data_IF_583460812009
#
_entry.id   IF_583460812009
#
_cell.length_a   1.000
_cell.length_b   1.000
_cell.length_c   1.000
_cell.angle_alpha   90.00
_cell.angle_beta   90.00
_cell.angle_gamma   90.00
#
_symmetry.space_group_name_H-M   'P 1'
#
loop_
_entity.id
_entity.type
_entity.pdbx_description
1 polymer ?
#
# COMPACT_ATOMS: atom_id res chain seq x y z
N UNK A 1 -35.98 -19.67 -5.02
CA UNK A 1 -36.91 -18.82 -5.76
C UNK A 1 -36.47 -17.10 -5.74
N UNK A 2 -35.09 -16.91 -5.68
CA UNK A 2 -34.47 -15.68 -5.69
C UNK A 2 -34.29 -15.17 -6.95
N UNK A 3 -34.28 -15.81 -7.86
CA UNK A 3 -33.58 -15.51 -9.41
C UNK A 3 -34.58 -14.72 -10.72
N UNK A 4 -36.10 -14.64 -9.79
CA UNK A 4 -36.81 -13.92 -10.51
C UNK A 4 -37.50 -12.61 -10.20
N UNK A 5 -36.79 -12.08 -9.15
CA UNK A 5 -36.82 -10.93 -8.68
C UNK A 5 -35.70 -10.13 -9.41
N UNK A 6 -34.48 -10.09 -9.82
CA UNK A 6 -33.64 -9.58 -10.08
C UNK A 6 -33.89 -8.93 -11.99
N UNK A 7 -34.46 -10.21 -12.48
CA UNK A 7 -35.09 -9.69 -13.65
C UNK A 7 -36.34 -8.80 -13.82
N UNK A 8 -37.01 -8.14 -12.81
CA UNK A 8 -38.00 -7.23 -12.84
C UNK A 8 -37.32 -5.67 -12.33
N UNK A 9 -36.27 -5.64 -12.09
CA UNK A 9 -35.44 -4.83 -11.59
C UNK A 9 -35.33 -3.57 -12.97
N UNK A 10 -35.61 -2.67 -13.63
CA UNK A 10 -34.61 -1.70 -14.45
C UNK A 10 -33.50 -1.41 -14.19
N UNK A 11 -32.59 -1.55 -15.50
CA UNK A 11 -31.36 -1.07 -15.46
C UNK A 11 -30.85 -0.04 -14.80
N UNK A 12 -31.53 0.94 -15.01
CA UNK A 12 -30.99 1.58 -13.55
C UNK A 12 -31.35 1.69 -12.39
N UNK A 13 -31.76 0.87 -11.69
CA UNK A 13 -32.14 0.67 -9.99
C UNK A 13 -30.91 -0.43 -10.21
N UNK A 14 -30.52 -1.47 -11.17
CA UNK A 14 -29.54 -2.13 -11.07
C UNK A 14 -28.16 -1.55 -10.87
N UNK A 15 -27.82 -0.64 -11.65
CA UNK A 15 -26.54 0.50 -11.88
C UNK A 15 -26.70 1.03 -10.05
N UNK A 16 -27.72 1.87 -9.93
CA UNK A 16 -28.08 2.48 -8.60
C UNK A 16 -27.88 1.34 -7.56
N UNK A 17 -28.25 0.12 -7.52
CA UNK A 17 -27.61 -0.98 -6.51
C UNK A 17 -26.39 -1.21 -6.61
N UNK A 18 -25.67 -1.63 -7.85
CA UNK A 18 -24.41 -1.72 -7.87
C UNK A 18 -23.34 -0.79 -7.34
N UNK A 19 -23.43 0.49 -7.29
CA UNK A 19 -23.04 1.81 -6.75
C UNK A 19 -22.65 1.49 -5.29
N UNK A 20 -23.60 0.77 -4.75
CA UNK A 20 -23.66 0.68 -3.18
C UNK A 20 -22.97 -0.55 -2.73
N UNK A 21 -22.40 -1.64 -3.81
CA UNK A 21 -21.58 -2.84 -3.30
C UNK A 21 -20.17 -2.63 -3.87
N UNK A 22 -19.76 -3.58 -3.14
CA UNK A 22 -17.76 -3.46 -3.68
C UNK A 22 -18.45 -4.54 -5.61
N UNK A 23 -16.91 -3.76 -5.82
CA UNK A 23 -16.98 -4.17 -7.02
C UNK A 23 -16.49 -5.74 -7.33
N UNK A 24 -16.33 -6.48 -6.24
CA UNK A 24 -16.61 -7.84 -6.09
C UNK A 24 -17.67 -8.58 -6.19
N UNK A 25 -18.89 -7.78 -5.27
CA UNK A 25 -20.26 -8.44 -5.11
C UNK A 25 -20.41 -7.94 -6.22
N UNK A 26 -20.34 -6.90 -7.10
CA UNK A 26 -21.30 -6.42 -8.61
C UNK A 26 -20.64 -7.65 -9.67
N UNK A 27 -19.37 -7.90 -9.46
CA UNK A 27 -18.66 -9.05 -10.22
C UNK A 27 -19.06 -10.17 -10.37
N UNK A 28 -19.54 -11.22 -8.98
CA UNK A 28 -21.07 -12.13 -8.99
C UNK A 28 -21.81 -12.01 -8.87
N UNK A 29 -22.24 -11.16 -9.22
CA UNK A 29 -23.94 -10.57 -9.33
C UNK A 29 -23.72 -10.47 -10.93
N UNK A 30 -22.91 -10.09 -11.86
CA UNK A 30 -22.87 -10.12 -12.86
C UNK A 30 -23.18 -11.44 -13.61
N UNK A 31 -22.34 -12.36 -12.71
CA UNK A 31 -22.50 -13.59 -13.21
C UNK A 31 -23.41 -14.72 -13.19
N UNK A 32 -24.21 -14.09 -12.44
CA UNK A 32 -25.75 -14.89 -12.04
C UNK A 32 -26.41 -15.25 -13.20
N UNK A 33 -26.76 -14.23 -14.19
CA UNK A 33 -27.53 -14.40 -15.22
C UNK A 33 -27.05 -13.20 -16.32
N UNK A 34 -27.85 -13.76 -17.81
CA UNK A 34 -27.04 -13.10 -18.60
C UNK A 34 -27.69 -11.34 -18.75
N UNK A 35 -28.61 -11.06 -18.38
CA UNK A 35 -28.98 -9.54 -18.30
C UNK A 35 -28.23 -8.98 -17.12
N UNK A 36 -28.15 -9.38 -16.23
CA UNK A 36 -27.30 -8.98 -14.94
C UNK A 36 -25.90 -8.85 -15.94
N UNK A 37 -25.12 -9.78 -16.66
CA UNK A 37 -24.12 -9.67 -17.59
C UNK A 37 -23.53 -8.78 -17.92
N UNK A 38 -24.99 -8.45 -19.00
CA UNK A 38 -25.46 -7.31 -20.03
C UNK A 38 -25.01 -5.53 -19.07
N UNK A 39 -25.64 -5.63 -18.37
CA UNK A 39 -26.46 -4.18 -17.29
C UNK A 39 -24.89 -3.61 -16.51
N UNK A 40 -24.22 -4.83 -15.63
CA UNK A 40 -23.38 -4.58 -14.80
C UNK A 40 -21.58 -5.12 -15.23
N UNK A 41 -21.63 -5.26 -16.63
CA UNK A 41 -20.39 -5.56 -17.28
C UNK A 41 -20.44 -3.85 -17.88
N UNK A 42 -20.90 -2.69 -17.33
CA UNK A 42 -20.48 -1.06 -18.12
C UNK A 42 -19.83 -0.89 -17.21
N UNK A 43 -18.70 -0.44 -18.54
CA UNK A 43 -17.12 0.13 -17.88
C UNK A 43 -17.13 0.63 -16.32
N UNK A 44 -18.23 1.70 -16.37
CA UNK A 44 -18.10 2.75 -15.54
C UNK A 44 -18.30 2.37 -14.16
N UNK A 45 -18.56 1.17 -14.30
CA UNK A 45 -18.64 0.62 -12.79
C UNK A 45 -17.99 -0.09 -12.03
N UNK A 46 -16.56 -0.18 -13.04
CA UNK A 46 -15.27 -0.96 -12.30
C UNK A 46 -14.50 -0.19 -12.37
N UNK A 47 -14.33 0.87 -13.76
CA UNK A 47 -13.39 2.23 -13.55
C UNK A 47 -13.61 3.12 -12.94
N UNK A 48 -14.32 3.52 -12.21
CA UNK A 48 -14.76 3.96 -10.76
C UNK A 48 -14.32 3.81 -9.63
N UNK A 49 -13.89 2.47 -10.15
CA UNK A 49 -13.26 1.38 -8.67
C UNK A 49 -11.92 1.50 -8.89
N UNK A 50 -11.22 1.28 -9.66
CA UNK A 50 -9.74 1.66 -10.56
C UNK A 50 -8.87 2.83 -9.74
N UNK A 51 -7.92 2.33 -9.75
CA UNK A 51 -6.94 3.74 -9.59
C UNK A 51 -7.28 5.01 -10.89
N UNK A 52 -6.97 6.12 -11.08
CA UNK A 52 -7.04 7.32 -12.01
C UNK A 52 -5.70 7.63 -11.63
N UNK A 53 -4.76 6.99 -11.11
CA UNK A 53 -3.28 7.88 -10.47
C UNK A 53 -2.48 7.60 -12.35
N UNK A 54 -2.15 8.53 -12.61
CA UNK A 54 -1.68 8.72 -13.77
C UNK A 54 -0.34 9.49 -13.86
N UNK A 55 1.18 8.66 -14.44
CA UNK A 55 2.18 9.92 -14.21
C UNK A 55 2.80 10.18 -15.71
N UNK A 56 3.46 11.56 -15.81
CA UNK A 56 3.31 11.69 -16.97
C UNK A 56 4.60 11.33 -17.58
N UNK A 57 4.15 10.75 -18.81
CA UNK A 57 5.02 10.05 -19.87
C UNK A 57 5.85 10.73 -20.32
N UNK A 58 7.12 10.63 -20.54
CA UNK A 58 8.05 11.94 -21.40
C UNK A 58 7.71 11.45 -22.70
N UNK A 59 7.18 10.40 -23.16
CA UNK A 59 6.97 10.75 -24.88
C UNK A 59 5.60 9.84 -24.94
N UNK A 60 4.06 10.06 -25.30
CA UNK A 60 3.55 9.69 -26.35
C UNK A 60 1.92 10.70 -26.72
N UNK A 61 1.43 10.47 -27.81
CA UNK A 61 0.05 11.57 -28.03
C UNK A 61 -0.96 11.14 -27.41
N UNK A 62 -1.53 12.07 -26.60
CA UNK A 62 -2.26 11.66 -25.47
C UNK A 62 -3.68 11.52 -26.10
N UNK A 63 -4.06 10.71 -27.08
CA UNK A 63 -5.95 10.17 -27.57
C UNK A 63 -5.99 8.85 -27.38
N UNK A 64 -5.19 8.11 -27.18
CA UNK A 64 -5.47 6.46 -27.06
C UNK A 64 -5.34 5.52 -26.33
N UNK A 65 -4.74 6.62 -25.14
CA UNK A 65 -4.56 5.20 -23.84
C UNK A 65 -6.31 5.80 -22.78
N UNK A 66 -6.47 6.62 -23.09
CA UNK A 66 -8.12 6.64 -22.04
C UNK A 66 -8.93 6.00 -22.80
N UNK A 67 -9.42 5.93 -24.17
CA UNK A 67 -10.38 5.03 -24.91
C UNK A 67 -10.29 3.22 -24.19
N UNK A 68 -9.04 2.48 -24.47
CA UNK A 68 -8.72 1.23 -24.09
C UNK A 68 -8.92 1.11 -22.68
N UNK A 69 -8.27 2.09 -22.01
CA UNK A 69 -8.50 1.33 -20.39
C UNK A 69 -10.07 1.55 -20.01
N UNK A 70 -11.07 2.36 -20.29
CA UNK A 70 -12.86 2.55 -20.01
C UNK A 70 -13.09 0.44 -20.42
N UNK A 71 -13.00 -0.06 -21.41
CA UNK A 71 -13.55 -1.08 -22.33
C UNK A 71 -13.16 -2.57 -21.71
N UNK A 72 -12.22 -2.14 -20.80
CA UNK A 72 -11.89 -3.64 -20.61
C UNK A 72 -12.10 -3.32 -18.65
N UNK A 73 -12.73 -1.95 -18.11
CA UNK A 73 -12.28 -2.09 -16.96
C UNK A 73 -12.62 -3.04 -15.65
N UNK A 74 -14.07 -4.29 -16.32
CA UNK A 74 -14.08 -5.05 -15.14
C UNK A 74 -13.49 -6.24 -15.35
N UNK A 75 -12.50 -6.25 -16.20
CA UNK A 75 -11.47 -7.38 -16.42
C UNK A 75 -10.01 -7.17 -16.03
N UNK A 76 -9.84 -5.55 -15.80
CA UNK A 76 -8.51 -5.58 -15.04
C UNK A 76 -9.30 -5.06 -13.36
N UNK A 77 -10.03 -4.80 -13.34
CA UNK A 77 -10.74 -4.86 -12.12
C UNK A 77 -10.42 -6.01 -11.41
N UNK A 78 -10.73 -7.61 -12.12
CA UNK A 78 -10.32 -8.87 -11.74
C UNK A 78 -9.56 -9.40 -11.42
N UNK A 79 -8.60 -8.69 -12.05
CA UNK A 79 -7.28 -9.36 -12.61
C UNK A 79 -6.12 -8.18 -11.34
N UNK A 80 -6.52 -6.74 -10.90
CA UNK A 80 -5.77 -6.26 -10.04
C UNK A 80 -5.99 -6.74 -9.04
N UNK A 81 -4.80 -6.73 -8.15
CA UNK A 81 -4.29 -7.20 -7.22
C UNK A 81 -3.99 -6.38 -6.30
N UNK A 82 -3.64 -6.77 -4.82
CA UNK A 82 -2.34 -5.95 -4.07
C UNK A 82 -2.06 -6.66 -3.14
N UNK A 83 -1.01 -6.90 -2.43
CA UNK A 83 -0.17 -7.60 -1.37
C UNK A 83 -0.44 -7.49 -0.03
N UNK A 84 -0.58 -9.04 0.29
CA UNK A 84 -0.75 -9.43 1.90
C UNK A 84 0.15 -9.79 2.55
N UNK A 85 0.50 -9.16 3.83
CA UNK A 85 1.48 -9.78 4.98
C UNK A 85 0.45 -10.21 6.11
N UNK A 86 1.52 -11.39 6.58
CA UNK A 86 0.35 -12.40 7.77
C UNK A 86 0.74 -11.81 8.55
N UNK A 87 1.33 -10.82 8.95
CA UNK A 87 1.76 -10.49 10.35
C UNK A 87 3.29 -11.03 10.97
N UNK A 88 3.11 -10.82 12.46
CA UNK A 88 4.11 -11.26 13.28
C UNK A 88 3.53 -12.50 14.16
N UNK A 89 4.13 -14.10 13.83
CA UNK A 89 3.45 -14.87 14.86
C UNK A 89 4.61 -14.38 16.28
N UNK A 90 3.85 -14.55 17.37
CA UNK A 90 3.99 -14.67 18.86
C UNK A 90 5.52 -15.67 18.89
N UNK A 91 4.99 -16.84 18.82
CA UNK A 91 5.92 -17.99 18.40
C UNK A 91 7.07 -18.07 17.86
N UNK A 92 7.03 -17.17 16.47
CA UNK A 92 7.98 -17.09 15.54
C UNK A 92 8.99 -15.72 15.72
N UNK A 93 10.67 -15.94 16.21
CA UNK A 93 11.50 -14.70 15.67
C UNK A 93 11.43 -13.94 14.52
N UNK A 94 11.45 -14.94 13.63
CA UNK A 94 11.65 -14.41 12.14
C UNK A 94 9.90 -13.76 11.86
N UNK A 95 10.43 -12.75 10.41
CA UNK A 95 8.94 -12.41 10.05
C UNK A 95 8.50 -13.45 9.12
N UNK A 96 7.26 -13.44 8.34
CA UNK A 96 6.70 -14.38 8.15
C UNK A 96 6.31 -14.31 6.59
N UNK A 97 6.20 -12.93 6.54
CA UNK A 97 5.73 -12.11 5.27
C UNK A 97 6.73 -10.93 5.11
N UNK A 98 7.85 -10.56 4.04
CA UNK A 98 8.33 -9.71 3.62
C UNK A 98 8.92 -9.15 2.51
N UNK A 99 8.86 -7.96 2.02
CA UNK A 99 9.51 -7.34 0.89
C UNK A 99 10.81 -6.90 0.71
N UNK A 100 11.65 -7.78 0.59
CA UNK A 100 12.89 -6.92 0.56
C UNK A 100 13.29 -5.78 -0.78
N UNK A 101 13.45 -4.67 -0.48
CA UNK A 101 13.80 -3.24 -1.48
C UNK A 101 15.24 -3.27 -1.72
N UNK A 102 15.51 -3.31 -2.89
CA UNK A 102 17.16 -3.22 -3.02
C UNK A 102 17.56 -2.44 -4.04
N UNK A 103 17.11 -1.35 -3.05
CA UNK A 103 17.65 -0.45 -3.25
C UNK A 103 18.26 0.72 -1.74
N UNK A 104 19.77 1.20 -1.95
CA UNK A 104 20.09 1.78 -0.53
C UNK A 104 19.38 2.85 -0.40
N UNK A 105 19.14 3.05 1.08
CA UNK A 105 18.32 3.87 1.83
C UNK A 105 18.72 5.37 1.05
N UNK A 106 19.95 5.45 1.12
CA UNK A 106 20.21 6.61 0.20
C UNK A 106 19.52 7.08 -1.45
N UNK A 107 19.47 6.27 -2.00
CA UNK A 107 18.71 6.11 -3.32
C UNK A 107 16.98 6.11 -3.05
N UNK A 108 16.81 5.33 -2.56
CA UNK A 108 15.17 5.41 -1.83
C UNK A 108 14.88 6.82 -1.55
N UNK A 109 15.66 7.56 -1.10
CA UNK A 109 15.30 8.96 -0.34
C UNK A 109 16.30 10.09 -1.24
N UNK A 110 16.97 9.91 -2.13
CA UNK A 110 17.58 10.79 -2.98
C UNK A 110 18.60 11.50 -2.23
N UNK A 111 19.05 10.87 -1.52
CA UNK A 111 20.41 11.16 -0.21
C UNK A 111 21.39 12.15 -0.90
N UNK A 112 22.48 11.51 -1.99
CA UNK A 112 22.87 11.66 -2.55
C UNK A 112 22.90 12.77 -3.98
N UNK A 113 21.68 13.04 -3.96
CA UNK A 113 21.65 13.48 -5.36
C UNK A 113 21.88 15.20 -5.55
N UNK A 114 22.19 15.45 -3.94
CA UNK A 114 22.45 17.12 -3.76
C UNK A 114 23.61 17.15 -4.25
N UNK A 115 23.32 19.14 -4.93
CA UNK A 115 24.19 19.56 -5.31
C UNK A 115 25.33 20.41 -4.52
N UNK A 116 24.25 20.25 -3.20
CA UNK A 116 24.84 21.03 -2.02
C UNK A 116 24.87 20.47 -0.76
N UNK A 117 26.00 20.39 -0.24
CA UNK A 117 25.65 19.05 1.28
C UNK A 117 24.78 20.11 2.28
N UNK A 118 24.72 21.33 1.94
CA UNK A 118 23.44 22.08 2.92
C UNK A 118 22.21 22.12 2.58
N UNK A 119 21.32 21.70 1.72
CA UNK A 119 20.35 21.56 1.07
C UNK A 119 19.86 20.27 1.48
N UNK A 120 19.00 19.68 2.63
CA UNK A 120 18.20 18.45 3.13
C UNK A 120 17.49 18.12 1.49
N UNK A 121 17.75 16.99 1.70
CA UNK A 121 16.84 15.69 0.82
C UNK A 121 15.61 16.50 0.98
N UNK A 122 15.14 16.56 -0.40
CA UNK A 122 13.19 16.66 -0.64
C UNK A 122 12.23 15.24 -1.07
N UNK A 123 11.71 14.60 -0.35
CA UNK A 123 11.22 13.45 -0.82
C UNK A 123 9.37 13.50 -0.38
N UNK A 124 9.07 12.34 -0.81
CA UNK A 124 7.50 12.40 -0.81
C UNK A 124 7.56 10.68 -0.65
N UNK A 125 7.23 10.37 0.29
CA UNK A 125 6.52 8.64 0.27
C UNK A 125 4.94 8.76 0.49
N UNK A 126 4.20 7.79 0.10
CA UNK A 126 3.16 7.11 -0.01
C UNK A 126 2.65 6.20 0.27
N UNK A 127 1.29 5.82 0.72
CA UNK A 127 0.87 4.71 0.78
C UNK A 127 -0.17 4.08 1.26
N UNK A 128 -1.13 3.11 0.44
CA UNK A 128 -2.59 2.74 0.57
C UNK A 128 -2.28 1.35 0.96
N UNK A 129 -2.97 1.41 2.58
CA UNK A 129 -2.87 -0.29 3.26
C UNK A 129 -4.28 -0.10 3.74
N UNK A 130 -4.72 -1.13 4.49
CA UNK A 130 -5.78 -1.65 5.47
C UNK A 130 -4.88 -2.75 6.49
N UNK A 131 -5.67 -2.64 7.63
CA UNK A 131 -5.02 -3.53 8.80
C UNK A 131 -6.51 -5.05 8.48
N UNK A 132 -5.71 -6.07 8.66
CA UNK A 132 -6.49 -7.29 8.62
C UNK A 132 -7.27 -7.38 10.18
N UNK A 133 -8.07 -8.37 10.13
CA UNK A 133 -8.53 -8.38 11.68
C UNK A 133 -7.50 -9.26 12.43
N UNK A 134 -8.06 -9.11 14.06
CA UNK A 134 -7.00 -9.79 14.42
C UNK A 134 -7.10 -11.15 14.60
N UNK A 135 -5.67 -11.85 14.48
CA UNK A 135 -6.17 -13.48 14.22
C UNK A 135 -5.56 -14.16 15.34
N UNK A 136 -5.92 -15.04 15.77
CA UNK A 136 -4.92 -15.48 17.18
C UNK A 136 -4.00 -16.11 16.66
N UNK A 137 -2.94 -16.16 17.81
CA UNK A 137 -1.00 -15.95 17.80
C UNK A 137 -0.39 -15.00 17.12
N UNK A 138 -1.28 -13.94 15.56
CA UNK A 138 -0.72 -13.30 14.83
C UNK A 138 -0.78 -11.67 16.19
N UNK A 139 0.45 -10.89 16.09
CA UNK A 139 0.47 -9.94 16.90
C UNK A 139 -0.29 -8.91 15.90
N UNK A 140 -1.12 -7.87 16.50
CA UNK A 140 -1.70 -6.75 15.78
C UNK A 140 -0.86 -5.36 15.57
N UNK A 141 -1.27 -4.97 14.25
CA UNK A 141 -0.30 -4.11 13.90
C UNK A 141 1.22 -4.70 12.94
N UNK A 142 2.35 -3.72 13.47
CA UNK A 142 3.39 -4.41 12.86
C UNK A 142 4.15 -3.32 11.86
N UNK A 143 5.19 -3.10 11.16
CA UNK A 143 6.00 -2.41 10.27
C UNK A 143 6.18 -2.38 8.85
N UNK A 144 5.58 -1.64 8.51
CA UNK A 144 5.13 -1.69 6.90
C UNK A 144 6.40 -1.29 5.79
N UNK A 145 7.06 -0.22 6.40
CA UNK A 145 8.30 0.46 5.97
C UNK A 145 9.22 0.25 7.46
N UNK A 146 10.04 -0.80 7.17
CA UNK A 146 11.47 -0.59 8.15
C UNK A 146 12.31 -0.40 7.53
N UNK A 147 13.54 0.47 7.62
CA UNK A 147 15.35 0.63 7.25
C UNK A 147 16.07 0.09 8.64
N UNK A 148 16.95 -0.34 8.36
CA UNK A 148 18.09 -1.33 9.21
C UNK A 148 18.94 -1.81 8.61
N UNK A 149 20.43 -1.51 9.56
CA UNK A 149 21.52 -2.22 9.04
C UNK A 149 22.23 -3.66 8.76
N UNK A 150 20.91 -4.30 9.22
CA UNK A 150 21.09 -5.82 8.89
C UNK A 150 20.05 -6.16 8.53
N UNK A 151 20.20 -7.74 7.45
CA UNK A 151 19.21 -8.19 6.78
C UNK A 151 18.06 -8.92 7.75
N UNK A 152 16.89 -9.51 7.31
CA UNK A 152 16.12 -10.19 7.94
C UNK A 152 17.15 -12.01 7.75
N UNK A 153 17.64 -12.47 9.08
CA UNK A 153 18.25 -14.01 8.81
C UNK A 153 17.68 -14.46 9.78
N UNK A 154 17.90 -16.22 9.67
CA UNK A 154 17.36 -16.72 10.91
C UNK A 154 19.01 -17.16 11.45
N UNK A 155 18.97 -18.49 12.43
CA UNK A 155 19.95 -18.86 13.00
C UNK A 155 21.33 -18.47 12.95
N UNK A 156 22.10 -17.74 14.07
CA UNK A 156 23.49 -17.56 13.50
C UNK A 156 23.98 -15.53 13.05
N UNK A 157 22.55 -15.30 12.43
CA UNK A 157 22.25 -14.09 12.06
C UNK A 157 22.57 -13.21 12.87
N UNK A 158 23.26 -11.94 12.58
CA UNK A 158 23.21 -10.88 13.66
C UNK A 158 22.14 -9.98 13.28
N UNK A 159 22.14 -9.80 14.77
CA UNK A 159 20.32 -8.78 14.96
C UNK A 159 20.94 -7.23 14.21
N UNK A 160 19.87 -6.29 14.01
CA UNK A 160 19.90 -5.04 13.65
C UNK A 160 20.51 -4.45 14.93
N UNK A 161 21.72 -3.74 14.96
CA UNK A 161 21.91 -2.74 15.81
C UNK A 161 21.46 -1.22 15.50
N UNK A 162 21.17 -0.76 14.57
CA UNK A 162 20.31 0.08 13.94
C UNK A 162 19.42 -0.09 13.29
N UNK A 163 18.14 0.22 13.24
CA UNK A 163 16.64 0.26 13.06
C UNK A 163 15.66 1.49 12.91
N UNK A 164 14.91 1.96 11.70
CA UNK A 164 14.40 2.68 11.59
C UNK A 164 12.92 2.70 11.17
N UNK A 165 11.78 2.76 12.14
CA UNK A 165 10.43 2.32 11.68
C UNK A 165 10.09 3.59 11.26
N UNK A 166 10.13 3.68 9.77
CA UNK A 166 9.57 4.66 8.69
C UNK A 166 7.63 5.17 8.72
N UNK A 167 7.11 3.73 8.70
CA UNK A 167 5.38 3.58 8.56
C UNK A 167 5.63 2.39 9.00
N UNK A 168 4.51 2.34 10.59
CA UNK A 168 4.24 0.98 11.30
C UNK A 168 2.58 1.43 11.71
N UNK A 169 2.40 0.45 12.43
CA UNK A 169 1.14 0.70 13.62
C UNK A 169 1.25 -0.46 14.92
N UNK A 170 1.26 0.02 15.98
CA UNK A 170 1.79 -0.28 17.11
C UNK A 170 0.55 -2.08 17.24
N UNK A 171 0.80 -2.26 18.35
CA UNK A 171 -0.03 -3.15 19.17
C UNK A 171 -1.62 -2.39 19.79
N UNK A 172 -1.68 -1.29 19.74
CA UNK A 172 -2.67 -0.38 19.91
C UNK A 172 -3.66 -0.12 18.53
N UNK A 173 -3.07 -0.30 17.39
CA UNK A 173 -3.77 0.24 16.10
C UNK A 173 -3.31 1.85 15.80
N UNK A 174 -2.29 2.49 16.84
CA UNK A 174 -2.25 3.42 16.89
C UNK A 174 -1.51 3.43 15.83
N UNK A 175 -1.50 4.94 14.13
CA UNK A 175 -0.28 4.50 13.12
C UNK A 175 0.66 5.85 13.67
N UNK A 176 1.91 6.00 13.14
CA UNK A 176 3.47 6.40 13.00
C UNK A 176 3.61 6.21 11.95
N UNK A 177 3.69 7.71 11.29
CA UNK A 177 5.03 8.08 10.13
C UNK A 177 5.66 8.79 10.61
N UNK A 178 7.26 9.01 10.39
CA UNK A 178 8.29 9.89 10.47
C UNK A 178 9.19 9.39 10.41
N UNK A 179 9.94 10.42 9.71
CA UNK A 179 11.53 9.89 9.22
C UNK A 179 12.04 10.33 11.01
N UNK A 180 11.98 11.58 11.38
CA UNK A 180 12.58 12.33 12.60
C UNK A 180 12.56 11.32 13.62
N UNK A 181 13.51 11.84 15.04
CA UNK A 181 13.49 10.99 16.19
C UNK A 181 12.13 10.94 16.96
N UNK A 182 11.29 12.15 16.70
CA UNK A 182 10.08 12.44 17.86
C UNK A 182 9.44 11.43 17.15
N UNK A 183 9.02 10.73 16.49
CA UNK A 183 8.08 9.55 15.43
C UNK A 183 6.81 10.36 16.09
N UNK A 184 5.97 11.15 15.50
CA UNK A 184 4.91 11.62 16.41
C UNK A 184 4.01 10.15 16.05
N UNK A 185 2.88 10.09 17.26
CA UNK A 185 1.83 9.40 16.82
C UNK A 185 0.86 10.03 15.67
N UNK A 186 0.68 9.94 14.56
CA UNK A 186 -0.39 9.94 13.64
C UNK A 186 -2.20 9.94 13.81
N UNK A 187 -2.25 8.79 14.20
CA UNK A 187 -3.66 8.49 14.08
C UNK A 187 -3.59 7.25 15.44
N UNK A 188 -4.82 7.16 15.90
CA UNK A 188 -5.07 5.89 17.07
C UNK A 188 -6.02 5.27 16.59
N UNK A 189 -6.33 3.88 17.06
CA UNK A 189 -7.32 3.15 17.08
C UNK A 189 -7.72 3.03 15.59
N UNK A 190 -7.58 2.51 14.19
CA UNK A 190 -7.38 2.56 13.60
C UNK A 190 -8.08 1.13 13.30
N UNK A 191 -8.86 1.20 12.44
CA UNK A 191 -10.20 0.32 12.05
C UNK A 191 -9.37 -0.93 11.33
N UNK A 192 -9.74 -1.97 10.91
CA UNK A 192 -9.46 -3.12 10.44
C UNK A 192 -11.06 -3.15 9.21
N UNK A 193 -10.00 -4.03 8.00
CA UNK A 193 -10.32 -3.92 7.03
C UNK A 193 -11.26 -2.12 6.17
N UNK A 194 -10.32 -1.35 6.53
CA UNK A 194 -10.88 0.13 6.22
C UNK A 194 -9.37 0.06 4.78
N UNK A 195 -9.52 0.83 4.08
CA UNK A 195 -8.20 1.41 3.44
C UNK A 195 -7.83 2.92 3.85
N UNK A 196 -6.93 2.74 4.08
CA UNK A 196 -6.01 4.35 4.47
C UNK A 196 -4.91 4.36 3.94
N UNK A 197 -5.41 6.09 3.37
CA UNK A 197 -3.95 6.17 2.51
C UNK A 197 -3.23 7.25 3.50
N UNK A 198 -1.74 7.15 3.64
CA UNK A 198 -1.02 7.78 4.78
C UNK A 198 0.00 8.32 3.40
N UNK A 199 0.80 9.91 3.84
CA UNK A 199 1.51 10.20 3.15
C UNK A 199 2.60 10.80 3.86
N UNK A 200 3.86 10.88 3.79
CA UNK A 200 4.60 12.02 4.49
C UNK A 200 5.53 12.82 3.43
N UNK A 201 5.38 13.74 3.34
CA UNK A 201 5.87 14.80 2.66
C UNK A 201 7.63 15.23 3.60
N UNK A 202 8.85 15.28 3.43
CA UNK A 202 9.57 16.22 4.04
C UNK A 202 10.83 17.02 2.98
N UNK A 203 10.69 17.94 3.38
CA UNK A 203 11.30 19.47 2.57
C UNK A 203 11.92 20.33 3.38
N UNK A 204 13.08 20.64 3.25
CA UNK A 204 13.58 22.41 3.92
C UNK A 204 13.90 21.73 5.97
N UNK A 205 13.95 20.56 6.13
CA UNK A 205 13.65 20.52 7.35
C UNK A 205 12.41 20.84 7.88
N UNK A 206 11.57 20.33 7.24
CA UNK A 206 10.35 20.14 7.54
C UNK A 206 9.46 19.09 7.25
N UNK A 207 8.68 17.97 8.43
CA UNK A 207 8.37 17.33 7.81
C UNK A 207 6.74 17.41 8.03
N UNK A 208 5.77 16.76 7.09
CA UNK A 208 4.22 16.87 7.03
C UNK A 208 3.99 15.28 6.60
N UNK A 209 2.62 15.14 7.33
CA UNK A 209 2.06 13.87 7.44
C UNK A 209 0.62 13.98 7.34
N UNK A 210 0.45 13.50 6.42
CA UNK A 210 -1.21 13.24 5.67
C UNK A 210 -2.07 11.92 6.02
N UNK A 211 -2.98 12.15 6.77
CA UNK A 211 -3.94 10.70 6.47
C UNK A 211 -5.28 10.65 5.67
N UNK A 212 -5.37 10.47 4.98
CA UNK A 212 -6.72 10.26 3.50
C UNK A 212 -6.67 11.25 3.07
N UNK A 213 -5.78 12.34 3.05
CA UNK A 213 -5.42 13.81 2.20
C UNK A 213 -5.26 14.68 3.22
N UNK A 214 -5.67 14.79 4.12
CA UNK A 214 -5.71 15.80 5.20
C UNK A 214 -4.67 15.69 6.31
N UNK A 215 -3.79 16.76 6.31
CA UNK A 215 -2.93 17.41 7.36
C UNK A 215 -2.88 16.68 8.67
N UNK A 216 -2.18 15.76 9.18
CA UNK A 216 -2.85 15.05 10.70
C UNK A 216 -1.00 15.43 11.36
N UNK A 217 -0.37 15.70 10.74
CA UNK A 217 1.11 16.20 11.72
C UNK A 217 2.09 16.95 10.90
N UNK A 218 2.72 18.08 11.60
CA UNK A 218 3.65 18.60 11.16
C UNK A 218 4.75 19.11 12.17
N UNK A 219 6.22 18.96 11.71
CA UNK A 219 7.16 19.20 12.43
C UNK A 219 8.11 20.29 11.63
N UNK A 220 8.52 21.22 12.20
CA UNK A 220 9.57 22.15 11.65
C UNK A 220 10.62 22.37 12.41
N UNK A 221 12.35 22.07 11.82
CA UNK A 221 13.02 22.15 12.36
C UNK A 221 13.68 21.38 12.67
N UNK A 222 13.27 20.13 12.52
CA UNK A 222 13.88 18.41 12.65
C UNK A 222 14.94 17.68 11.67
N UNK A 223 15.81 17.59 12.27
CA UNK A 223 16.58 16.28 11.67
C UNK A 223 16.23 15.06 11.31
N UNK A 224 16.25 14.74 9.93
CA UNK A 224 16.05 13.33 10.24
C UNK A 224 16.90 12.05 10.06
N UNK A 225 16.46 11.02 10.40
CA UNK A 225 17.53 10.07 10.90
C UNK A 225 18.14 9.09 9.85
N UNK A 226 17.78 9.30 8.50
CA UNK A 226 17.65 8.56 7.60
C UNK A 226 19.42 8.34 7.35
N UNK A 227 20.22 9.79 7.38
CA UNK A 227 21.52 9.86 7.56
C UNK A 227 22.36 9.81 9.16
N UNK A 228 21.76 9.33 9.62
CA UNK A 228 22.13 9.55 11.29
C UNK A 228 22.56 8.08 11.50
N UNK A 229 22.34 7.24 10.99
CA UNK A 229 22.89 5.59 11.12
C UNK A 229 22.70 5.11 9.87
N UNK A 230 23.91 4.08 9.89
CA UNK A 230 24.14 3.08 8.22
C UNK A 230 22.46 2.28 7.85
N UNK A 231 21.74 2.56 7.72
CA UNK A 231 20.72 1.87 7.10
C UNK A 231 20.63 1.10 5.53
N UNK A 232 21.87 -0.05 5.59
CA UNK A 232 21.55 -1.09 4.58
C UNK A 232 20.12 -0.97 3.49
N UNK A 233 19.51 -1.43 4.29
CA UNK A 233 18.25 -2.56 4.00
C UNK A 233 17.19 -1.53 4.38
N UNK A 234 16.27 -1.46 3.42
CA UNK A 234 15.01 -1.14 3.69
C UNK A 234 14.18 -2.65 3.19
N UNK A 235 12.50 -2.46 3.98
CA UNK A 235 11.99 -3.46 3.96
C UNK A 235 10.68 -3.13 3.93
N UNK A 236 9.86 -3.76 3.28
CA UNK A 236 8.25 -3.67 3.33
C UNK A 236 7.56 -5.37 4.37
N UNK A 237 6.48 -4.63 4.76
CA UNK A 237 5.81 -5.07 5.59
C UNK A 237 6.44 -6.43 7.06
N UNK A 238 7.71 -5.51 7.22
CA UNK A 238 8.34 -5.88 8.51
C UNK A 238 9.47 -4.80 9.13
N UNK A 239 10.11 -4.67 9.68
CA UNK A 239 11.04 -3.99 9.91
C UNK A 239 11.61 -4.37 11.53
N UNK A 240 12.57 -4.39 12.11
CA UNK A 240 13.39 -4.01 13.71
C UNK A 240 12.61 -3.09 14.50
N UNK A 241 12.31 -3.37 15.44
CA UNK A 241 12.28 -2.82 16.70
C UNK A 241 12.74 -3.49 18.01
N UNK A 242 13.23 -2.24 18.56
CA UNK A 242 13.61 -2.53 20.06
C UNK A 242 12.99 -1.44 21.42
N UNK A 243 12.05 -1.70 21.77
CA UNK A 243 11.76 -0.76 22.73
C UNK A 243 11.60 -2.04 24.42
N UNK A 244 10.90 -1.09 25.28
CA UNK A 244 11.42 -1.68 26.34
C UNK A 244 10.75 -3.15 26.98
N UNK A 245 9.50 -3.46 26.43
CA UNK A 245 8.90 -4.50 26.09
C UNK A 245 8.92 -5.01 24.74
N UNK A 246 9.62 -5.44 23.84
CA UNK A 246 10.47 -5.78 22.23
C UNK A 246 11.26 -5.73 22.07
N UNK A 247 12.16 -6.71 21.64
CA UNK A 247 13.21 -6.42 20.73
C UNK A 247 13.23 -7.96 19.63
N UNK A 248 12.91 -7.28 18.14
CA UNK A 248 13.01 -8.16 17.56
C UNK A 248 12.38 -7.33 16.19
N UNK A 249 11.88 -8.71 15.18
CA UNK A 249 11.06 -8.40 13.85
C UNK A 249 9.68 -7.81 14.35
N UNK A 250 9.29 -6.93 13.42
CA UNK A 250 7.53 -7.20 13.95
C UNK A 250 7.19 -6.43 12.45
N UNK A 251 7.00 -7.98 11.93
CA UNK A 251 5.75 -8.21 10.35
C UNK A 251 4.51 -7.41 10.33
N UNK A 252 4.02 -6.41 9.08
CA UNK A 252 2.98 -6.22 9.49
C UNK A 252 1.95 -6.87 9.20
N UNK A 253 0.57 -7.10 9.35
CA UNK A 253 -0.65 -7.76 9.28
C UNK A 253 -1.87 -6.90 8.71
N UNK A 254 -1.64 -7.18 7.51
CA UNK A 254 -2.76 -5.96 6.84
C UNK A 254 -2.47 -6.62 5.05
N UNK A 255 -3.32 -5.81 4.31
CA UNK A 255 -3.26 -5.85 3.23
C UNK A 255 -2.34 -4.20 2.68
N UNK A 256 -1.41 -4.20 1.71
CA UNK A 256 -0.94 -3.03 0.75
C UNK A 256 -0.98 -2.79 -0.33
N UNK A 257 -1.95 -2.15 -1.13
CA UNK A 257 -2.21 -1.69 -2.56
C UNK A 257 -0.46 -0.95 -3.26
N UNK A 258 -0.64 0.13 -2.84
CA UNK A 258 0.60 0.96 -3.27
C UNK A 258 1.68 1.27 -2.28
N UNK A 259 2.49 1.03 -2.35
CA UNK A 259 3.64 1.68 -1.73
C UNK A 259 4.84 2.51 -2.54
N UNK A 260 4.59 3.83 -2.28
CA UNK A 260 5.56 4.85 -3.60
C UNK A 260 6.34 5.47 -2.57
N UNK A 261 7.82 6.00 -3.74
CA UNK A 261 8.76 7.23 -3.09
C UNK A 261 8.75 8.24 -4.22
N UNK A 262 9.01 9.38 -4.17
CA UNK A 262 9.13 10.59 -4.81
C UNK A 262 10.36 11.40 -4.38
N UNK A 263 11.58 11.73 -5.21
CA UNK A 263 12.72 12.93 -4.75
C UNK A 263 12.11 14.18 -4.93
N UNK A 264 10.52 14.38 -4.45
CA UNK A 264 9.96 15.44 -4.45
C UNK A 264 9.29 15.56 -2.81
N UNK A 265 9.45 16.94 -2.99
CA UNK A 265 7.85 17.17 -2.08
C UNK A 265 6.67 17.64 -2.75
N UNK A 266 6.35 16.58 -2.86
CA UNK A 266 4.15 16.34 -3.04
C UNK A 266 3.62 17.53 -2.88
N UNK A 267 2.85 18.55 -3.44
CA UNK A 267 2.16 19.92 -2.38
C UNK A 267 0.88 19.16 -2.34
N UNK A 268 0.08 19.76 -0.50
CA UNK A 268 -0.70 18.91 -0.58
C UNK A 268 -2.06 18.57 -1.25
N UNK A 269 -2.40 19.47 -1.95
CA UNK A 269 -3.28 19.33 -3.47
C UNK A 269 -3.22 17.91 -3.82
N UNK A 270 -2.01 17.64 -4.33
CA UNK A 270 -1.93 16.29 -5.15
C UNK A 270 -1.93 15.21 -4.08
N UNK A 271 -1.34 15.34 -2.78
CA UNK A 271 -1.78 14.58 -1.47
C UNK A 271 -3.10 14.26 -1.84
N UNK A 272 -3.89 14.95 -1.68
CA UNK A 272 -5.54 14.99 -1.70
C UNK A 272 -6.02 14.05 -2.39
N UNK A 273 -5.28 14.47 -4.27
CA UNK A 273 -5.73 13.58 -5.16
C UNK A 273 -5.12 12.52 -4.80
N UNK A 274 -3.93 11.82 -4.50
CA UNK A 274 -3.37 10.52 -4.29
C UNK A 274 -3.90 10.00 -3.14
N UNK A 275 -5.24 10.39 -1.96
CA UNK A 275 -5.83 9.99 -1.11
C UNK A 275 -7.28 9.86 -2.19
N UNK A 276 -7.44 9.61 -2.86
CA UNK A 276 -8.71 9.51 -3.32
C UNK A 276 -8.13 8.94 -5.31
N UNK A 277 -7.33 8.40 -5.21
CA UNK A 277 -6.63 7.76 -5.85
C UNK A 277 -6.92 8.56 -7.25
N UNK A 278 -6.82 9.61 -7.69
CA UNK A 278 -7.37 10.10 -8.58
C UNK A 278 -6.12 11.18 -9.49
N UNK A 279 -5.14 11.06 -9.33
CA UNK A 279 -4.19 11.70 -9.83
C UNK A 279 -3.22 11.80 -11.10
N UNK A 280 -3.65 12.39 -11.73
CA UNK A 280 -3.27 12.63 -13.29
C UNK A 280 -1.77 13.03 -13.73
N UNK A 281 -1.39 13.67 -12.94
CA UNK A 281 -0.35 14.71 -13.27
C UNK A 281 1.44 14.20 -12.53
N UNK A 282 1.32 13.49 -12.10
CA UNK A 282 2.63 13.39 -11.12
C UNK A 282 3.67 12.60 -12.02
N UNK A 283 4.73 13.01 -11.79
CA UNK A 283 6.15 12.41 -12.40
C UNK A 283 6.14 10.99 -11.36
N UNK A 284 6.59 9.85 -12.47
CA UNK A 284 7.09 8.86 -12.34
C UNK A 284 7.54 8.19 -10.97
N UNK A 285 6.98 7.58 -9.74
CA UNK A 285 7.59 7.68 -8.62
C UNK A 285 9.03 6.88 -8.50
N UNK A 286 10.21 7.05 -8.54
CA UNK A 286 11.26 6.70 -7.69
C UNK A 286 10.80 4.78 -7.62
N UNK A 287 10.31 4.69 -6.59
CA UNK A 287 10.11 3.29 -5.86
C UNK A 287 8.61 3.25 -6.11
N UNK A 288 8.22 2.18 -6.70
CA UNK A 288 6.80 1.21 -6.36
C UNK A 288 6.78 0.30 -5.91
N UNK A 289 6.00 -0.32 -5.14
CA UNK A 289 5.97 -1.66 -4.68
C UNK A 289 5.27 -2.75 -5.42
N UNK A 290 4.59 -2.21 -6.19
CA UNK A 290 3.72 -3.04 -7.21
C UNK A 290 5.02 -2.88 -8.89
N UNK A 291 5.38 -2.21 -8.49
CA UNK A 291 6.30 -1.78 -9.85
C UNK A 291 7.49 -2.79 -9.72
N UNK A 292 8.76 -2.32 -8.86
CA UNK A 292 9.59 -3.10 -8.25
C UNK A 292 10.27 -4.43 -7.38
N UNK A 293 9.15 -4.42 -6.45
CA UNK A 293 9.20 -5.89 -6.04
C UNK A 293 8.32 -7.08 -6.47
N UNK A 294 9.14 -7.62 -7.57
CA UNK A 294 8.59 -8.73 -7.86
C UNK A 294 8.02 -9.77 -7.36
N UNK A 295 7.26 -10.63 -7.63
CA UNK A 295 6.61 -11.28 -6.32
C UNK A 295 7.74 -12.69 -6.19
N UNK A 296 8.53 -12.99 -7.05
CA UNK A 296 9.69 -14.18 -6.28
C UNK A 296 10.46 -13.52 -5.02
N UNK A 297 10.85 -12.15 -5.13
CA UNK A 297 11.65 -11.71 -4.34
C UNK A 297 10.75 -11.42 -2.60
N UNK A 298 9.60 -11.37 -2.92
CA UNK A 298 8.73 -11.20 -1.26
C UNK A 298 8.40 -12.78 -0.91
N UNK A 299 9.35 -12.59 0.05
CA UNK A 299 9.00 -13.95 1.26
C UNK A 299 8.20 -13.97 1.89
N UNK A 300 6.93 -14.91 1.41
CA UNK A 300 5.69 -15.58 2.46
C UNK A 300 4.52 -14.46 2.07
N UNK A 301 4.73 -13.39 1.15
CA UNK A 301 3.59 -12.48 0.67
C UNK A 301 3.05 -12.89 -0.09
N UNK A 302 1.70 -12.90 -0.13
CA UNK A 302 0.95 -13.23 -1.14
C UNK A 302 -0.28 -12.26 -1.98
N UNK A 303 -0.22 -12.62 -2.67
CA UNK A 303 -0.64 -11.54 -4.04
C UNK A 303 -2.56 -11.75 -3.66
N UNK A 304 -3.53 -11.01 -3.55
CA UNK A 304 -4.72 -11.35 -2.91
C UNK A 304 -5.29 -10.14 -3.81
N UNK A 305 -6.94 -10.95 -4.11
CA UNK A 305 -7.90 -10.61 -5.13
C UNK A 305 -8.74 -9.71 -3.32
N UNK A 306 -8.92 -8.08 -3.63
CA UNK A 306 -9.55 -7.50 -3.13
C UNK A 306 -9.99 -6.34 -3.45
N UNK A 307 -11.52 -5.92 -2.68
CA UNK A 307 -11.81 -4.50 -2.90
C UNK A 307 -10.48 -3.68 -3.23
N UNK A 308 -11.29 -2.20 -4.04
CA UNK A 308 -9.82 -1.49 -4.47
C UNK A 308 -9.99 -0.14 -3.15
N UNK A 309 -9.03 0.29 -3.09
CA UNK A 309 -9.01 1.91 -2.16
C UNK A 309 -9.86 2.55 -2.52
N UNK A 310 -10.67 3.12 -3.56
CA UNK A 310 -11.60 3.81 -4.26
C UNK A 310 -12.99 3.49 -3.43
N UNK A 311 -12.96 2.13 -3.12
CA UNK A 311 -13.86 1.56 -2.33
C UNK A 311 -13.91 1.50 -0.70
N UNK A 312 -13.06 2.00 -0.16
CA UNK A 312 -13.18 2.65 1.43
C UNK A 312 -12.80 1.15 1.95
N UNK A 313 -13.26 0.30 1.76
CA UNK A 313 -13.89 -1.03 2.64
C UNK A 313 -12.25 -1.99 1.64
N UNK A 314 -12.03 -2.72 2.43
CA UNK A 314 -10.90 -3.51 1.87
C UNK A 314 -11.50 -5.03 2.21
N UNK A 315 -11.45 -5.96 1.59
CA UNK A 315 -12.80 -7.02 1.83
C UNK A 315 -11.53 -8.54 0.69
N UNK A 316 -10.70 -8.81 1.17
CA UNK A 316 -10.07 -10.01 0.76
C UNK A 316 -11.45 -10.82 0.10
N UNK A 317 -10.72 -11.69 -1.49
CA UNK A 317 -11.82 -12.54 -1.57
C UNK A 317 -11.32 -13.78 -2.10
N UNK A 318 -9.95 -13.93 -2.92
CA UNK A 318 -9.36 -14.59 -2.88
C UNK A 318 -8.20 -14.52 -2.93
N UNK A 319 -6.71 -15.89 -2.48
CA UNK A 319 -5.34 -15.31 -2.17
C UNK A 319 -4.68 -16.24 -3.13
N UNK A 320 -3.86 -15.61 -3.90
CA UNK A 320 -2.85 -16.52 -5.04
C UNK A 320 -2.24 -17.72 -3.62
N UNK A 321 -1.83 -18.50 -3.51
CA UNK A 321 -0.73 -19.93 -2.92
C UNK A 321 -0.07 -20.19 -4.05
N UNK A 322 1.23 -19.46 -3.84
CA UNK A 322 2.41 -19.60 -4.67
C UNK A 322 2.65 -21.25 -4.54
N UNK A 323 2.01 -22.48 -5.08
CA UNK A 323 2.52 -23.53 -4.63
C UNK A 323 4.32 -23.74 -5.89
N UNK A 324 5.34 -24.22 -5.28
CA UNK A 324 6.67 -23.88 -5.91
C UNK A 324 6.43 -24.07 -7.43
N UNK A 325 5.56 -24.44 -7.98
CA UNK A 325 5.19 -24.89 -9.31
C UNK A 325 5.42 -23.10 -10.35
N UNK A 326 6.25 -23.29 -10.89
CA UNK A 326 7.25 -21.79 -11.13
C UNK A 326 5.69 -21.68 -12.63
N UNK A 327 4.58 -21.72 -13.22
CA UNK A 327 3.89 -21.63 -14.48
C UNK A 327 2.44 -21.33 -14.52
N UNK A 328 1.87 -21.15 -13.40
CA UNK A 328 0.27 -20.96 -12.95
C UNK A 328 0.07 -20.26 -11.67
N UNK A 329 -0.23 -19.32 -11.76
CA UNK A 329 -0.88 -17.97 -10.44
C UNK A 329 -2.20 -18.88 -10.66
N UNK A 330 -2.20 -19.58 -9.99
CA UNK A 330 -3.53 -20.72 -9.08
C UNK A 330 -3.95 -19.78 -7.95
N UNK A 331 -5.36 -18.77 -8.13
CA UNK A 331 -6.29 -18.64 -6.97
C UNK A 331 -7.03 -19.44 -6.20
N UNK A 332 -6.61 -19.41 -5.04
CA UNK A 332 -7.51 -20.50 -4.53
C UNK A 332 -8.50 -19.65 -3.43
#
# INVERSE_FOLDING_TARGET
MAASLWRALPDEVLVAVARLLLGFDVLRLSHVERHLLRVLSRAELFASRLSHVHYQHESTRGSDLEIHSSIDSKRQYALESSFRFSGQLEAKRLPQSYAPVFWSTDMLFGLYAQEDADSPPSFTMDAWFSLLPREQDVRQGGVLLGLQNEKCRGEGGQQPTFHCQILHVDAERNLYCSVTSEKPRVAVELEAKRWYHVALVFEQRSQKIYLDGELVGSQCEQEQQLESFPYYYAQIGTGFISDDGYNGWHAFHGIVDDLRLWHEAIPPGQIAELSRDSAAVLRQPIFSLKRDVPAWMAHGVEKVRCSRPRERWCQVVAACQRTEDLDLETWV
#
